data_IF_738924565690
#
_entry.id   IF_738924565690
#
_cell.length_a   1.000
_cell.length_b   1.000
_cell.length_c   1.000
_cell.angle_alpha   90.00
_cell.angle_beta   90.00
_cell.angle_gamma   90.00
#
_symmetry.space_group_name_H-M   'P 1'
#
loop_
_entity.id
_entity.type
_entity.pdbx_description
1 polymer ?
#
# COMPACT_ATOMS: atom_id res chain seq x y z
N UNK A 1 -63.96 -2.63 13.80
CA UNK A 1 -62.36 -2.32 14.43
C UNK A 1 -61.24 -2.91 13.54
N UNK A 2 -60.51 -1.52 12.28
CA UNK A 2 -60.05 -1.89 11.65
C UNK A 2 -58.50 -1.77 11.97
N UNK A 3 -57.87 -2.92 12.08
CA UNK A 3 -56.60 -3.01 12.65
C UNK A 3 -55.37 -2.75 11.53
N UNK A 4 -54.43 -1.10 11.88
CA UNK A 4 -54.19 -0.67 10.60
C UNK A 4 -53.22 -1.46 11.55
N UNK A 5 -51.85 -2.00 10.29
CA UNK A 5 -50.38 -2.80 10.21
C UNK A 5 -49.85 -1.43 9.60
N UNK A 6 -49.06 -1.00 10.92
CA UNK A 6 -48.00 0.15 10.05
C UNK A 6 -46.89 -0.91 9.88
N UNK A 7 -46.74 -0.78 8.42
CA UNK A 7 -45.32 -1.10 7.73
C UNK A 7 -44.29 -0.03 8.02
N UNK A 8 -43.06 -0.54 8.43
CA UNK A 8 -42.21 0.16 9.09
C UNK A 8 -41.49 0.00 7.54
N UNK A 9 -41.04 0.60 6.72
CA UNK A 9 -39.71 0.16 5.69
C UNK A 9 -38.54 1.03 6.25
N UNK A 10 -37.27 -0.30 6.59
CA UNK A 10 -36.62 0.21 7.20
C UNK A 10 -35.31 0.68 5.53
N UNK A 11 -35.51 1.67 5.63
CA UNK A 11 -33.99 1.52 4.69
C UNK A 11 -32.74 1.31 4.89
N UNK A 12 -32.83 0.39 4.67
CA UNK A 12 -30.57 -0.14 5.00
C UNK A 12 -30.11 0.48 4.00
N UNK A 13 -29.39 2.21 3.90
CA UNK A 13 -28.33 2.69 3.04
C UNK A 13 -27.03 1.95 3.17
N UNK A 14 -26.92 0.93 2.02
CA UNK A 14 -25.50 0.49 2.21
C UNK A 14 -24.45 1.66 2.04
N UNK A 15 -23.56 1.77 3.17
CA UNK A 15 -22.56 2.62 2.90
C UNK A 15 -21.65 2.00 2.09
N UNK A 16 -21.49 1.80 0.74
CA UNK A 16 -20.55 1.51 -0.08
C UNK A 16 -19.46 2.15 0.29
N UNK A 17 -18.59 1.35 1.08
CA UNK A 17 -17.14 1.93 1.30
C UNK A 17 -16.33 1.97 0.17
N UNK A 18 -15.84 2.58 -1.02
CA UNK A 18 -14.95 2.81 -2.02
C UNK A 18 -13.91 2.70 -1.49
N UNK A 19 -13.04 1.78 -1.37
CA UNK A 19 -11.94 0.97 -1.06
C UNK A 19 -11.18 1.15 -2.52
N UNK A 20 -10.70 2.42 -2.96
CA UNK A 20 -9.65 3.01 -4.16
C UNK A 20 -8.56 3.24 -3.66
N UNK A 21 -8.05 2.64 -3.72
CA UNK A 21 -6.67 2.47 -2.50
C UNK A 21 -5.40 1.67 -3.21
N UNK A 22 -5.63 0.43 -3.99
CA UNK A 22 -4.48 -0.54 -4.91
C UNK A 22 -4.43 -0.49 -6.33
N UNK A 23 -5.37 -0.36 -6.82
CA UNK A 23 -5.38 -0.77 -8.42
C UNK A 23 -4.96 0.17 -9.26
N UNK A 24 -4.50 1.45 -8.78
CA UNK A 24 -4.35 2.33 -9.87
C UNK A 24 -3.24 2.74 -10.63
N UNK A 25 -1.60 2.58 -9.85
CA UNK A 25 -1.01 2.43 -10.42
C UNK A 25 -0.90 1.19 -12.03
N UNK A 26 -1.24 0.11 -11.62
CA UNK A 26 -0.81 -0.97 -12.60
C UNK A 26 -1.86 -0.83 -13.38
N UNK A 27 -3.04 0.13 -13.18
CA UNK A 27 -3.88 0.69 -14.40
C UNK A 27 -3.59 1.66 -14.85
N UNK A 28 -2.69 2.24 -14.74
CA UNK A 28 -2.14 3.12 -15.60
C UNK A 28 -0.98 2.73 -16.86
N UNK A 29 -0.24 1.83 -15.92
CA UNK A 29 0.57 1.57 -16.58
C UNK A 29 0.15 -0.34 -18.11
N UNK A 30 -1.11 -0.43 -17.73
CA UNK A 30 -1.79 -1.09 -18.74
C UNK A 30 -2.87 -0.43 -19.70
N UNK A 31 -3.70 0.76 -19.07
CA UNK A 31 -3.92 1.86 -20.02
C UNK A 31 -3.54 2.38 -21.13
N UNK A 32 -2.29 2.60 -20.86
CA UNK A 32 -1.30 3.90 -21.75
C UNK A 32 -0.41 2.98 -22.27
N UNK A 33 0.23 1.32 -22.08
CA UNK A 33 0.62 0.71 -23.05
C UNK A 33 0.09 0.09 -24.43
N UNK A 34 0.82 -0.21 -25.37
CA UNK A 34 0.52 -0.80 -26.46
C UNK A 34 0.64 -1.75 -26.27
N UNK A 35 1.92 -2.59 -25.79
CA UNK A 35 1.98 -3.94 -26.09
C UNK A 35 2.42 -3.93 -24.67
N UNK A 36 2.85 -5.51 -24.38
CA UNK A 36 3.52 -6.06 -23.20
C UNK A 36 5.07 -5.47 -22.79
N UNK A 37 5.61 -5.32 -23.95
CA UNK A 37 7.25 -4.46 -23.46
C UNK A 37 7.17 -3.42 -22.82
N UNK A 38 6.31 -2.60 -23.70
CA UNK A 38 5.69 -1.31 -22.96
C UNK A 38 5.30 -1.13 -21.46
N UNK A 39 4.42 -2.20 -21.32
CA UNK A 39 3.90 -2.60 -20.02
C UNK A 39 4.65 -2.90 -19.22
N UNK A 40 5.89 -3.40 -19.09
CA UNK A 40 6.92 -4.00 -18.17
C UNK A 40 8.15 -2.85 -18.24
N UNK A 41 8.44 -2.23 -19.28
CA UNK A 41 8.78 -0.81 -19.14
C UNK A 41 8.58 0.13 -18.08
N UNK A 42 6.84 0.32 -18.42
CA UNK A 42 6.43 1.01 -17.23
C UNK A 42 6.20 1.06 -15.87
N UNK A 43 6.07 -0.40 -15.64
CA UNK A 43 6.30 -0.81 -14.31
C UNK A 43 7.44 -0.66 -13.53
N UNK A 44 8.86 -1.39 -14.59
CA UNK A 44 9.98 -0.85 -13.77
C UNK A 44 10.29 0.79 -13.42
N UNK A 45 10.02 1.11 -14.09
CA UNK A 45 9.82 2.92 -13.77
C UNK A 45 9.00 3.25 -12.98
N UNK A 46 7.91 3.23 -12.63
CA UNK A 46 7.24 3.30 -11.23
C UNK A 46 7.48 2.58 -10.49
N UNK A 47 8.28 1.57 -10.39
CA UNK A 47 8.69 0.60 -9.12
C UNK A 47 9.79 1.46 -8.66
N UNK A 48 10.90 2.03 -9.62
CA UNK A 48 11.80 2.51 -9.19
C UNK A 48 11.39 4.44 -8.32
N UNK A 49 10.29 4.82 -8.85
CA UNK A 49 10.24 6.18 -8.40
C UNK A 49 8.99 5.79 -7.53
N UNK A 50 8.30 4.22 -6.91
CA UNK A 50 7.65 3.74 -5.82
C UNK A 50 8.68 3.41 -4.70
N UNK A 51 9.97 3.07 -4.89
CA UNK A 51 11.21 2.94 -4.26
C UNK A 51 11.46 4.05 -3.43
N UNK A 52 11.57 5.38 -4.04
CA UNK A 52 12.53 6.25 -3.64
C UNK A 52 10.85 6.92 -2.88
N UNK A 53 9.85 7.03 -3.05
CA UNK A 53 8.83 7.35 -2.46
C UNK A 53 8.67 7.19 -1.22
N UNK A 54 8.99 5.82 -1.22
CA UNK A 54 8.66 4.98 0.15
C UNK A 54 9.97 5.13 1.33
N UNK A 55 11.18 5.07 0.59
CA UNK A 55 12.34 5.64 1.30
C UNK A 55 12.56 6.91 2.16
N UNK A 56 11.36 7.85 1.21
CA UNK A 56 11.42 9.51 2.17
C UNK A 56 10.40 8.95 2.97
N UNK A 57 9.49 8.31 2.96
CA UNK A 57 8.15 8.37 3.87
C UNK A 57 9.05 7.17 4.62
N UNK A 58 9.88 6.61 4.56
CA UNK A 58 10.73 5.31 5.92
C UNK A 58 11.29 6.68 6.62
N UNK A 59 12.26 7.66 5.95
CA UNK A 59 13.61 8.13 6.67
C UNK A 59 12.63 9.48 7.75
N UNK A 60 11.39 10.15 6.86
CA UNK A 60 10.73 10.80 7.54
C UNK A 60 9.86 10.04 9.02
N UNK A 61 9.28 9.03 8.51
CA UNK A 61 8.87 8.32 9.87
C UNK A 61 9.71 8.02 10.90
N UNK A 62 11.28 7.34 10.85
CA UNK A 62 12.40 7.31 11.48
C UNK A 62 12.80 8.44 11.88
N UNK A 63 12.41 9.86 11.49
CA UNK A 63 13.14 11.10 11.93
C UNK A 63 12.37 11.43 13.65
N UNK A 64 10.59 11.27 13.04
CA UNK A 64 9.96 11.40 14.08
C UNK A 64 10.16 10.78 14.95
N UNK A 65 10.61 9.20 14.81
CA UNK A 65 10.69 8.08 15.82
C UNK A 65 11.79 8.42 16.89
N UNK A 66 13.08 8.96 16.39
CA UNK A 66 14.05 9.57 16.58
C UNK A 66 14.02 10.86 17.98
N UNK A 67 13.19 11.90 17.50
CA UNK A 67 12.69 12.75 18.00
C UNK A 67 12.00 12.40 19.45
N UNK A 68 10.98 11.33 19.16
CA UNK A 68 10.13 11.10 20.44
C UNK A 68 10.91 10.27 21.37
N UNK A 69 12.13 9.61 21.00
CA UNK A 69 13.16 9.35 21.98
C UNK A 69 13.98 10.08 22.63
N UNK A 70 14.24 11.03 22.23
CA UNK A 70 15.12 12.15 22.42
C UNK A 70 14.32 12.62 23.23
N UNK A 71 13.02 12.98 22.70
CA UNK A 71 12.14 14.16 23.97
C UNK A 71 11.75 12.98 25.18
N UNK A 72 11.58 11.64 25.39
CA UNK A 72 11.33 10.94 26.42
C UNK A 72 12.17 10.37 27.23
N UNK A 73 13.70 10.94 27.11
CA UNK A 73 15.00 10.48 27.14
C UNK A 73 15.22 8.71 27.27
N UNK A 74 14.57 8.24 26.51
CA UNK A 74 14.27 6.79 26.29
C UNK A 74 14.25 6.44 24.93
N UNK A 75 15.14 5.25 24.64
CA UNK A 75 15.33 4.48 23.60
C UNK A 75 13.74 3.26 23.18
N UNK A 76 13.71 3.62 22.23
CA UNK A 76 12.46 2.36 21.98
C UNK A 76 11.62 2.77 20.61
N UNK A 77 11.56 3.92 20.09
CA UNK A 77 10.65 3.81 18.99
C UNK A 77 10.99 3.96 17.47
N UNK A 78 12.55 4.46 17.64
CA UNK A 78 12.73 4.26 16.89
C UNK A 78 13.68 3.17 16.26
N UNK A 79 13.84 2.01 17.09
CA UNK A 79 14.06 0.81 17.09
C UNK A 79 13.26 -0.47 16.55
N UNK A 80 12.33 0.32 17.52
CA UNK A 80 10.47 -0.49 16.72
C UNK A 80 10.11 -0.22 15.41
N UNK A 81 10.55 0.70 15.25
CA UNK A 81 9.83 0.97 13.57
C UNK A 81 11.20 0.66 12.67
N UNK A 82 12.64 0.48 12.85
CA UNK A 82 13.26 -0.09 12.15
C UNK A 82 12.99 -1.81 12.01
N UNK A 83 13.10 -2.44 13.35
CA UNK A 83 12.58 -3.49 13.25
C UNK A 83 11.18 -4.15 12.27
N UNK A 84 10.14 -3.05 12.35
CA UNK A 84 9.11 -2.88 11.44
C UNK A 84 9.04 -3.02 10.44
N UNK A 85 10.11 -2.07 9.95
CA UNK A 85 10.50 -1.51 8.42
C UNK A 85 10.99 -3.05 7.90
N UNK A 86 12.29 -3.52 8.55
CA UNK A 86 12.97 -4.76 8.38
C UNK A 86 11.90 -5.99 8.10
N UNK A 87 10.84 -6.16 9.17
CA UNK A 87 10.19 -7.16 8.63
C UNK A 87 9.08 -6.75 7.60
N UNK A 88 8.44 -5.78 7.50
CA UNK A 88 7.87 -5.50 6.09
C UNK A 88 8.91 -5.72 4.68
N UNK A 89 10.06 -5.57 4.71
CA UNK A 89 10.92 -5.54 3.49
C UNK A 89 10.60 -7.28 3.25
N UNK A 90 10.67 -8.03 4.56
CA UNK A 90 10.65 -9.25 4.42
C UNK A 90 9.54 -9.78 3.73
N UNK A 91 8.07 -9.31 4.39
CA UNK A 91 6.77 -9.81 3.89
C UNK A 91 6.95 -9.22 2.57
N UNK A 92 7.36 -8.56 1.95
CA UNK A 92 7.34 -7.91 0.55
C UNK A 92 8.11 -8.94 -0.11
N UNK A 93 8.98 -9.38 -0.11
CA UNK A 93 10.18 -10.19 -1.26
C UNK A 93 9.06 -11.61 -0.90
N UNK A 94 9.04 -11.87 0.20
CA UNK A 94 7.92 -13.37 0.15
C UNK A 94 6.72 -13.50 -0.05
N UNK A 95 5.53 -12.44 0.07
CA UNK A 95 4.74 -11.94 -0.58
C UNK A 95 4.85 -11.91 -2.37
N UNK A 96 5.44 -11.11 -2.78
CA UNK A 96 5.98 -10.99 -4.22
C UNK A 96 6.51 -11.89 -4.99
N UNK A 97 7.12 -12.67 -4.00
CA UNK A 97 7.57 -13.86 -4.96
C UNK A 97 6.63 -15.35 -4.67
N UNK A 98 5.41 -14.98 -3.93
CA UNK A 98 4.48 -16.03 -3.81
C UNK A 98 3.36 -15.87 -5.72
N UNK A 99 3.44 -14.20 -5.45
CA UNK A 99 2.69 -13.78 -6.13
C UNK A 99 2.89 -14.25 -7.33
N UNK A 100 4.25 -13.66 -8.11
CA UNK A 100 4.82 -14.70 -9.33
C UNK A 100 5.03 -16.01 -9.36
N UNK A 101 4.88 -16.59 -8.52
CA UNK A 101 4.75 -18.39 -8.41
C UNK A 101 3.62 -18.34 -9.00
N UNK A 102 2.47 -18.24 -8.31
CA UNK A 102 1.09 -18.19 -8.50
C UNK A 102 0.51 -18.08 -10.14
N UNK A 103 1.20 -17.01 -10.83
CA UNK A 103 0.97 -17.30 -12.21
C UNK A 103 1.68 -18.45 -13.03
N UNK A 104 2.44 -19.07 -12.22
CA UNK A 104 2.89 -20.67 -12.73
C UNK A 104 3.90 -19.91 -14.17
N UNK A 105 4.11 -21.14 -15.05
CA UNK A 105 4.58 -20.47 -16.56
C UNK A 105 4.03 -19.73 -17.39
N UNK A 106 3.50 -18.65 -16.74
CA UNK A 106 2.78 -17.57 -17.93
C UNK A 106 3.32 -16.39 -17.74
N UNK A 107 3.26 -15.90 -18.74
CA UNK A 107 4.21 -14.79 -19.68
C UNK A 107 3.86 -14.11 -19.12
N UNK A 108 3.16 -13.64 -17.98
CA UNK A 108 2.80 -12.50 -16.75
C UNK A 108 3.60 -12.49 -15.58
N UNK A 109 4.07 -13.16 -14.95
CA UNK A 109 4.90 -13.66 -13.77
C UNK A 109 5.75 -12.32 -13.58
N UNK A 110 6.28 -12.20 -14.58
CA UNK A 110 7.58 -10.78 -14.33
C UNK A 110 6.57 -8.98 -14.15
N UNK A 111 5.66 -9.32 -14.64
CA UNK A 111 4.39 -8.25 -14.45
C UNK A 111 3.88 -8.34 -12.79
N UNK A 112 3.77 -9.32 -12.61
CA UNK A 112 2.71 -9.76 -11.40
C UNK A 112 3.82 -9.12 -10.06
N UNK A 113 5.13 -9.68 -10.46
CA UNK A 113 5.99 -9.33 -8.93
C UNK A 113 6.42 -8.03 -9.17
N UNK A 114 6.51 -6.88 -10.48
CA UNK A 114 6.52 -5.77 -10.11
C UNK A 114 5.59 -4.91 -9.46
N UNK A 115 4.09 -5.27 -10.01
CA UNK A 115 2.76 -5.17 -9.52
C UNK A 115 2.66 -5.02 -8.37
N UNK A 116 3.26 -5.90 -7.18
CA UNK A 116 2.75 -6.43 -6.24
C UNK A 116 3.80 -5.90 -5.48
N UNK A 117 5.12 -5.34 -5.57
CA UNK A 117 5.86 -4.46 -4.63
C UNK A 117 5.31 -2.73 -4.76
N UNK A 118 5.12 -2.90 -6.16
CA UNK A 118 4.37 -1.38 -6.28
C UNK A 118 3.23 -1.27 -5.04
N UNK A 119 2.15 -2.32 -5.14
CA UNK A 119 1.24 -2.11 -4.49
C UNK A 119 1.42 -1.97 -3.09
N UNK A 120 2.19 -2.85 -2.52
CA UNK A 120 2.36 -2.85 -1.23
C UNK A 120 3.44 -1.90 -0.61
N UNK A 121 4.47 -1.64 -1.33
CA UNK A 121 5.02 -0.39 -1.31
C UNK A 121 4.18 0.97 -0.85
N UNK A 122 3.69 1.27 -2.12
CA UNK A 122 2.22 2.57 -1.92
C UNK A 122 0.87 2.81 -0.53
N UNK A 123 0.68 1.04 -0.75
CA UNK A 123 -0.31 1.09 0.87
C UNK A 123 0.72 1.42 2.30
N UNK A 124 2.30 0.87 2.03
CA UNK A 124 2.93 0.91 3.23
C UNK A 124 3.16 2.43 3.62
N UNK A 125 3.47 2.50 2.38
CA UNK A 125 3.90 4.59 2.76
C UNK A 125 2.43 5.07 3.34
N UNK A 126 1.58 4.99 2.75
CA UNK A 126 0.49 5.78 2.38
C UNK A 126 -0.10 5.51 3.92
N UNK A 127 0.20 4.43 4.76
CA UNK A 127 -0.26 4.00 5.76
C UNK A 127 0.50 4.77 7.16
N UNK A 128 1.47 4.95 6.63
CA UNK A 128 2.82 5.27 7.46
C UNK A 128 2.78 6.95 7.25
N UNK A 129 2.69 7.42 6.26
CA UNK A 129 1.47 9.00 5.71
C UNK A 129 0.74 9.46 6.79
N UNK A 130 -0.75 8.80 6.80
CA UNK A 130 -1.16 8.95 7.27
C UNK A 130 -1.21 8.98 8.33
N UNK A 131 -0.64 7.96 9.53
CA UNK A 131 -0.69 7.98 10.74
C UNK A 131 0.54 8.66 11.11
N UNK A 132 1.43 8.50 10.65
CA UNK A 132 2.80 9.79 11.78
C UNK A 132 3.59 10.79 11.10
N UNK A 133 2.78 11.70 9.86
CA UNK A 133 3.38 12.32 9.28
C UNK A 133 2.56 13.50 8.56
N UNK A 134 1.11 13.00 8.38
CA UNK A 134 0.30 14.03 7.83
C UNK A 134 -0.32 14.96 9.09
N UNK A 135 -0.55 14.38 10.09
CA UNK A 135 -0.88 15.41 12.00
C UNK A 135 0.55 15.86 12.08
N UNK A 136 1.26 16.45 11.32
CA UNK A 136 2.68 17.24 12.07
C UNK A 136 2.34 18.44 11.20
N UNK A 137 1.61 18.69 10.02
CA UNK A 137 1.42 19.99 9.75
C UNK A 137 -0.12 20.90 10.20
#
# INVERSE_FOLDING_TARGET
MRKSVASMLILATAAVSTSAVAADALSECYRTADNRLEVQACLKKELAETEKFYDDIVDRVLANARDLDRIQKRKGAAKAFEESNKAFARYLDAECKWVEASYGAGTGSGDAILACRINLMKMRAGSLDAQFLSRSN
#
